data_IF_264890741530
#
_entry.id   IF_264890741530
#
_cell.length_a   1.000
_cell.length_b   1.000
_cell.length_c   1.000
_cell.angle_alpha   90.00
_cell.angle_beta   90.00
_cell.angle_gamma   90.00
#
_symmetry.space_group_name_H-M   'P 1'
#
loop_
_entity.id
_entity.type
_entity.pdbx_description
1 polymer ?
#
# COMPACT_ATOMS: atom_id res chain seq x y z
N UNK A 1 60.20 13.98 16.84
CA UNK A 1 58.93 14.39 17.31
C UNK A 1 58.68 14.41 15.53
N UNK A 2 57.47 12.93 14.80
CA UNK A 2 57.26 13.01 14.20
C UNK A 2 55.52 13.21 13.57
N UNK A 3 55.86 14.24 12.69
CA UNK A 3 54.73 15.51 12.25
C UNK A 3 53.67 14.39 11.15
N UNK A 4 52.53 13.97 11.54
CA UNK A 4 51.16 13.22 10.97
C UNK A 4 50.99 14.44 9.98
N UNK A 5 51.39 14.27 8.60
CA UNK A 5 50.56 14.95 7.83
C UNK A 5 49.53 14.28 7.93
N UNK A 6 48.16 15.68 8.98
CA UNK A 6 47.06 15.49 8.77
C UNK A 6 46.42 16.28 7.07
N UNK A 7 45.92 15.32 6.52
CA UNK A 7 45.66 15.71 5.00
C UNK A 7 44.33 16.61 5.07
N UNK A 8 44.18 17.94 5.15
CA UNK A 8 42.94 19.05 4.65
C UNK A 8 42.49 19.07 3.55
N UNK A 9 41.30 18.48 3.93
CA UNK A 9 40.32 18.51 2.95
C UNK A 9 40.10 20.00 2.48
N UNK A 10 39.96 19.91 1.12
CA UNK A 10 40.14 21.12 -0.12
C UNK A 10 38.64 21.51 -0.13
N UNK A 11 38.29 22.56 0.10
CA UNK A 11 37.24 23.22 -0.41
C UNK A 11 36.81 23.05 -1.57
N UNK A 12 37.12 22.49 -2.78
CA UNK A 12 37.00 22.47 -4.22
C UNK A 12 36.74 20.95 -3.89
N UNK A 13 37.11 19.63 -3.24
CA UNK A 13 37.18 18.26 -2.90
C UNK A 13 35.22 18.50 -2.59
N UNK A 14 35.28 19.11 -1.48
CA UNK A 14 33.49 19.26 -0.87
C UNK A 14 32.96 19.52 -1.93
N UNK A 15 32.99 20.75 -2.87
CA UNK A 15 32.08 21.40 -3.67
C UNK A 15 31.97 19.69 -4.55
N UNK A 16 32.72 19.65 -5.05
CA UNK A 16 32.72 18.79 -6.02
C UNK A 16 31.64 17.45 -5.27
N UNK A 17 31.86 17.20 -4.72
CA UNK A 17 31.28 15.79 -3.88
C UNK A 17 29.95 16.41 -3.69
N UNK A 18 29.07 17.67 -3.41
CA UNK A 18 28.08 17.98 -2.91
C UNK A 18 27.53 18.16 -4.71
N UNK A 19 28.00 18.47 -5.27
CA UNK A 19 27.61 18.39 -7.10
C UNK A 19 27.31 17.32 -7.66
N UNK A 20 27.94 16.14 -7.16
CA UNK A 20 27.95 14.57 -7.81
C UNK A 20 26.42 14.04 -6.92
N UNK A 21 26.55 14.55 -5.67
CA UNK A 21 25.45 13.78 -4.71
C UNK A 21 23.73 14.60 -5.30
N UNK A 22 24.00 16.12 -5.53
CA UNK A 22 22.48 16.69 -6.39
C UNK A 22 22.46 16.11 -7.21
N UNK A 23 23.52 16.08 -8.58
CA UNK A 23 22.71 15.39 -9.79
C UNK A 23 22.30 13.93 -9.61
N UNK A 24 22.79 13.05 -8.57
CA UNK A 24 22.28 11.69 -8.56
C UNK A 24 21.32 12.03 -7.93
N UNK A 25 21.07 12.78 -6.87
CA UNK A 25 19.61 12.76 -6.37
C UNK A 25 18.41 13.28 -7.10
N UNK A 26 19.40 14.27 -7.89
CA UNK A 26 17.85 14.62 -9.37
C UNK A 26 17.45 13.35 -10.09
N UNK A 27 18.10 12.19 -10.03
CA UNK A 27 18.08 11.42 -11.06
C UNK A 27 17.45 10.46 -10.12
N UNK A 28 17.19 10.19 -8.90
CA UNK A 28 16.51 9.13 -8.06
C UNK A 28 15.35 9.92 -7.33
N UNK A 29 14.46 11.32 -7.55
CA UNK A 29 13.79 11.18 -7.40
C UNK A 29 12.89 10.63 -7.89
N UNK A 30 12.58 11.06 -8.90
CA UNK A 30 11.58 10.75 -10.24
C UNK A 30 11.40 9.53 -10.42
N UNK A 31 12.66 8.60 -10.28
CA UNK A 31 12.90 6.94 -10.76
C UNK A 31 12.42 6.28 -9.13
N UNK A 32 12.25 6.94 -7.88
CA UNK A 32 11.52 5.85 -7.16
C UNK A 32 10.34 6.33 -6.68
N UNK A 33 9.76 7.71 -6.88
CA UNK A 33 8.74 8.15 -7.31
C UNK A 33 7.96 7.21 -8.40
N UNK A 34 8.14 6.79 -9.17
CA UNK A 34 7.79 5.51 -10.19
C UNK A 34 7.77 4.22 -9.47
N UNK A 35 8.54 3.47 -9.05
CA UNK A 35 9.10 2.53 -8.33
C UNK A 35 8.16 2.10 -7.12
N UNK A 36 7.52 3.24 -6.61
CA UNK A 36 6.84 3.42 -5.56
C UNK A 36 5.24 3.10 -5.82
N UNK A 37 4.82 3.85 -6.97
CA UNK A 37 3.53 3.99 -7.52
C UNK A 37 3.67 2.37 -8.20
N UNK A 38 4.83 1.84 -8.91
CA UNK A 38 4.60 0.51 -9.34
C UNK A 38 4.13 -0.60 -8.12
N UNK A 39 4.91 -0.29 -7.11
CA UNK A 39 5.16 -1.27 -6.27
C UNK A 39 3.66 -1.74 -5.40
N UNK A 40 2.81 0.12 -5.05
CA UNK A 40 1.71 -0.09 -4.94
C UNK A 40 0.37 -1.01 -5.82
N UNK A 41 0.73 -0.50 -7.28
CA UNK A 41 0.01 -1.71 -8.22
C UNK A 41 0.21 -3.10 -7.79
N UNK A 42 1.25 -3.62 -7.74
CA UNK A 42 1.74 -4.94 -7.17
C UNK A 42 0.70 -5.25 -5.90
N UNK A 43 0.80 -4.44 -4.86
CA UNK A 43 0.28 -5.05 -3.95
C UNK A 43 -1.19 -5.18 -4.20
N UNK A 44 -1.85 -4.22 -4.91
CA UNK A 44 -3.46 -3.96 -5.36
C UNK A 44 -3.57 -4.94 -5.48
N UNK A 45 -2.80 -5.65 -6.65
CA UNK A 45 -3.12 -6.99 -7.84
C UNK A 45 -3.09 -8.05 -7.01
N UNK A 46 -2.31 -7.75 -6.03
CA UNK A 46 -2.35 -9.36 -4.92
C UNK A 46 -3.54 -9.36 -4.07
N UNK A 47 -4.26 -8.15 -3.42
CA UNK A 47 -4.87 -8.36 -3.11
C UNK A 47 -6.23 -8.57 -3.23
N UNK A 48 -6.61 -8.18 -4.58
CA UNK A 48 -7.93 -8.14 -5.66
C UNK A 48 -7.81 -9.92 -6.11
N UNK A 49 -6.54 -10.06 -5.67
CA UNK A 49 -6.33 -11.59 -6.34
C UNK A 49 -7.02 -12.77 -5.14
N UNK A 50 -6.18 -12.33 -3.56
CA UNK A 50 -6.77 -13.21 -2.57
C UNK A 50 -8.46 -13.10 -2.55
N UNK A 51 -9.00 -11.41 -2.49
CA UNK A 51 -10.58 -11.45 -2.59
C UNK A 51 -11.08 -12.55 -3.82
N UNK A 52 -10.72 -12.52 -4.87
CA UNK A 52 -11.56 -13.30 -5.68
C UNK A 52 -11.51 -15.06 -5.34
N UNK A 53 -9.97 -15.37 -4.70
CA UNK A 53 -9.84 -16.35 -4.36
C UNK A 53 -10.62 -17.00 -2.82
N UNK A 54 -11.30 -15.84 -2.21
CA UNK A 54 -11.75 -16.02 -0.87
C UNK A 54 -13.40 -15.81 -1.45
N UNK A 55 -13.39 -15.21 -2.48
CA UNK A 55 -15.22 -15.40 -3.13
C UNK A 55 -14.85 -16.65 -4.07
N UNK A 56 -14.16 -17.41 -4.57
CA UNK A 56 -14.20 -18.45 -5.26
C UNK A 56 -14.43 -19.88 -4.13
N UNK A 57 -13.33 -19.99 -3.22
CA UNK A 57 -13.89 -20.60 -1.99
C UNK A 57 -15.31 -20.28 -1.44
N UNK A 58 -15.87 -19.07 -1.42
CA UNK A 58 -17.20 -19.33 -0.50
C UNK A 58 -18.53 -19.87 -1.68
N UNK A 59 -18.23 -19.44 -2.88
CA UNK A 59 -19.12 -20.08 -4.05
C UNK A 59 -18.87 -21.56 -4.42
N UNK A 60 -17.62 -22.28 -3.82
CA UNK A 60 -18.05 -23.52 -3.82
C UNK A 60 -18.45 -24.38 -2.62
N UNK A 61 -18.50 -23.56 -1.31
CA UNK A 61 -19.41 -24.42 -0.14
C UNK A 61 -20.97 -23.52 -0.59
N UNK A 62 -21.17 -22.68 -1.33
CA UNK A 62 -22.75 -21.64 -1.45
C UNK A 62 -22.98 -21.81 -2.13
N UNK A 63 -23.58 -23.62 -3.17
CA UNK A 63 -23.93 -23.65 -4.00
C UNK A 63 -23.63 -22.36 -5.42
N UNK A 64 -22.83 -22.67 -5.30
CA UNK A 64 -21.68 -21.37 -6.84
C UNK A 64 -22.17 -20.22 -6.44
N UNK A 65 -23.21 -19.34 -5.69
CA UNK A 65 -22.96 -18.51 -5.61
C UNK A 65 -21.99 -17.51 -4.60
N UNK A 66 -21.27 -16.43 -5.71
CA UNK A 66 -20.63 -15.85 -4.96
C UNK A 66 -20.93 -15.20 -3.33
N UNK A 67 -19.92 -14.51 -2.85
CA UNK A 67 -20.55 -14.17 -1.36
C UNK A 67 -21.32 -12.35 -1.56
N UNK A 68 -22.56 -12.62 -1.19
CA UNK A 68 -23.17 -11.37 -1.23
C UNK A 68 -22.22 -10.11 -1.11
N UNK A 69 -22.43 -9.26 -2.30
CA UNK A 69 -22.02 -7.67 -2.01
C UNK A 69 -23.49 -7.47 -1.16
N UNK A 70 -22.72 -6.30 -0.23
CA UNK A 70 -24.14 -5.74 0.49
C UNK A 70 -25.20 -5.29 -0.66
N UNK A 71 -26.45 -5.80 -0.12
CA UNK A 71 -27.89 -5.47 -1.04
C UNK A 71 -28.35 -4.38 -0.85
N UNK A 72 -27.63 -2.99 -0.13
CA UNK A 72 -27.92 -1.83 -0.02
C UNK A 72 -26.26 -1.12 -0.28
N UNK A 73 -25.30 -1.26 -0.42
CA UNK A 73 -24.37 -1.00 -1.17
C UNK A 73 -24.38 0.56 -1.47
N UNK A 74 -25.48 0.69 -1.84
CA UNK A 74 -25.78 2.45 -2.51
C UNK A 74 -26.95 3.08 -1.42
N UNK A 75 -27.05 1.83 -0.89
CA UNK A 75 -28.58 2.34 0.66
C UNK A 75 -28.00 2.43 1.80
N UNK A 76 -28.97 2.15 2.81
CA UNK A 76 -28.48 2.24 4.21
C UNK A 76 -27.21 1.39 4.89
N UNK A 77 -27.22 0.61 4.14
CA UNK A 77 -25.70 -0.05 4.30
C UNK A 77 -25.65 -0.72 5.89
N UNK A 78 -26.64 -1.41 6.29
CA UNK A 78 -26.95 -2.59 6.82
C UNK A 78 -26.24 -3.23 6.83
N UNK A 79 -26.55 -3.76 5.94
CA UNK A 79 -26.10 -5.60 5.60
C UNK A 79 -24.68 -5.33 4.80
N UNK A 80 -23.48 -6.15 5.29
CA UNK A 80 -22.53 -6.40 4.69
C UNK A 80 -22.03 -8.13 4.83
N UNK A 81 -21.31 -8.24 3.67
CA UNK A 81 -20.40 -9.89 3.60
C UNK A 81 -19.92 -10.13 5.70
N UNK A 82 -19.37 -9.21 6.32
CA UNK A 82 -18.78 -9.40 7.08
C UNK A 82 -19.38 -8.29 8.36
N UNK A 83 -20.48 -8.61 8.62
CA UNK A 83 -21.38 -7.89 9.75
C UNK A 83 -22.52 -7.41 9.23
N UNK A 84 -23.45 -7.30 10.28
CA UNK A 84 -24.58 -6.01 10.20
C UNK A 84 -24.38 -5.29 11.19
N UNK A 85 -25.39 -4.03 11.24
CA UNK A 85 -25.70 -2.74 11.91
C UNK A 85 -27.26 -2.64 12.15
N UNK A 86 -28.02 -2.09 12.87
CA UNK A 86 -29.56 -1.90 13.52
C UNK A 86 -29.54 -0.56 12.11
N UNK A 87 -28.78 0.21 12.34
CA UNK A 87 -28.79 1.44 12.37
C UNK A 87 -27.83 2.28 11.06
N UNK A 88 -28.18 3.65 10.63
CA UNK A 88 -26.97 4.18 10.11
C UNK A 88 -25.48 4.72 10.70
N UNK A 89 -26.16 5.06 12.02
CA UNK A 89 -25.53 5.58 13.02
C UNK A 89 -24.49 4.67 13.79
N UNK A 90 -25.28 3.61 13.99
CA UNK A 90 -24.59 2.67 14.95
C UNK A 90 -23.08 1.86 14.53
N UNK A 91 -22.03 1.35 15.17
CA UNK A 91 -21.30 0.58 14.91
C UNK A 91 -21.38 -0.78 13.92
N UNK A 92 -20.51 -1.21 12.76
CA UNK A 92 -20.95 -2.36 12.60
C UNK A 92 -20.23 -3.48 13.87
N UNK A 93 -21.21 -4.27 13.44
CA UNK A 93 -21.09 -5.42 14.30
C UNK A 93 -20.84 -7.32 13.66
N UNK A 94 -19.20 -7.07 13.29
CA UNK A 94 -18.87 -8.28 12.66
C UNK A 94 -18.91 -9.47 13.02
N UNK A 95 -19.81 -9.80 14.15
CA UNK A 95 -20.01 -11.26 14.73
C UNK A 95 -20.89 -11.36 14.41
N UNK A 96 -22.05 -10.54 13.80
CA UNK A 96 -23.85 -10.92 12.86
C UNK A 96 -23.61 -11.39 11.80
N UNK A 97 -22.69 -11.09 11.27
CA UNK A 97 -22.79 -11.27 9.53
C UNK A 97 -23.13 -12.49 8.91
N UNK A 98 -23.42 -13.26 7.78
CA UNK A 98 -23.81 -14.59 7.42
C UNK A 98 -22.98 -15.45 7.68
#
# INVERSE_FOLDING_TARGET
MSVKDNKAFTLIELLVVIAVIALLMGILMPALTAARSQGRGVVCRSNIRQLLLANIGYASENDGSYAPAALDIFGDNKYRWHGVRDDVNSPFDPARGP
#
